data_IF_748136608028
#
_entry.id   IF_748136608028
#
_cell.length_a   1.000
_cell.length_b   1.000
_cell.length_c   1.000
_cell.angle_alpha   90.00
_cell.angle_beta   90.00
_cell.angle_gamma   90.00
#
_symmetry.space_group_name_H-M   'P 1'
#
loop_
_entity.id
_entity.type
_entity.pdbx_description
1 polymer ?
#
# COMPACT_ATOMS: atom_id res chain seq x y z
N UNK A 1 6.25 7.48 -7.22
CA UNK A 1 6.08 6.05 -6.81
C UNK A 1 6.77 4.93 -7.67
N UNK A 2 6.76 4.68 -8.97
CA UNK A 2 7.37 3.97 -9.84
C UNK A 2 8.86 3.71 -9.15
N UNK A 3 9.52 4.41 -9.30
CA UNK A 3 10.68 4.90 -8.95
C UNK A 3 11.22 3.90 -7.20
N UNK A 4 10.32 4.27 -6.84
CA UNK A 4 10.91 3.88 -5.14
C UNK A 4 10.49 2.39 -5.09
N UNK A 5 9.73 1.57 -5.62
CA UNK A 5 9.36 0.33 -5.89
C UNK A 5 10.61 -0.51 -6.51
N UNK A 6 11.25 0.38 -7.37
CA UNK A 6 12.25 -0.50 -8.44
C UNK A 6 13.41 -0.25 -7.84
N UNK A 7 13.59 0.83 -6.90
CA UNK A 7 15.19 1.27 -6.56
C UNK A 7 15.41 0.28 -5.54
N UNK A 8 14.98 0.42 -4.40
CA UNK A 8 14.82 -0.41 -3.25
C UNK A 8 15.31 -1.76 -3.32
N UNK A 9 14.68 -3.05 -3.92
CA UNK A 9 15.52 -3.86 -4.37
C UNK A 9 16.89 -3.88 -5.60
N UNK A 10 16.75 -3.42 -6.01
CA UNK A 10 17.90 -3.11 -6.57
C UNK A 10 19.22 -2.83 -5.74
N UNK A 11 18.81 -1.68 -5.33
CA UNK A 11 19.88 -1.05 -4.65
C UNK A 11 20.31 -1.84 -2.77
N UNK A 12 19.34 -2.41 -2.31
CA UNK A 12 19.65 -3.45 -1.45
C UNK A 12 20.71 -4.56 -1.93
N UNK A 13 19.56 -4.92 -2.83
CA UNK A 13 20.44 -6.40 -3.13
C UNK A 13 22.07 -6.05 -4.26
N UNK A 14 22.48 -5.10 -4.35
CA UNK A 14 23.36 -4.79 -5.03
C UNK A 14 25.03 -3.94 -4.08
N UNK A 15 23.96 -3.18 -2.71
CA UNK A 15 24.59 -2.82 -1.57
C UNK A 15 24.97 -3.74 -0.86
N UNK A 16 23.64 -4.47 -0.22
CA UNK A 16 23.94 -5.18 1.11
C UNK A 16 23.71 -6.75 0.78
N UNK A 17 23.58 -6.78 -0.51
CA UNK A 17 23.53 -8.50 -0.75
C UNK A 17 22.30 -8.92 -0.12
N UNK A 18 21.99 -10.43 -0.67
CA UNK A 18 20.73 -11.27 -0.63
C UNK A 18 20.33 -11.24 0.99
N UNK A 19 21.00 -11.45 2.05
CA UNK A 19 20.72 -11.59 3.13
C UNK A 19 19.20 -10.08 3.74
N UNK A 20 19.85 -8.90 3.01
CA UNK A 20 19.35 -7.70 3.37
C UNK A 20 18.21 -7.31 2.62
N UNK A 21 18.06 -8.09 1.00
CA UNK A 21 17.28 -7.79 0.41
C UNK A 21 15.65 -8.62 0.95
N UNK A 22 16.14 -9.59 1.53
CA UNK A 22 15.40 -10.79 2.21
C UNK A 22 14.63 -10.01 3.26
N UNK A 23 15.26 -9.81 3.81
CA UNK A 23 14.66 -8.70 5.45
C UNK A 23 13.88 -8.02 4.55
N UNK A 24 14.31 -6.58 3.83
CA UNK A 24 13.46 -5.77 3.12
C UNK A 24 11.90 -6.29 2.55
N UNK A 25 12.02 -7.47 2.12
CA UNK A 25 11.12 -7.82 0.91
C UNK A 25 9.99 -8.68 2.43
N UNK A 26 10.45 -8.84 3.22
CA UNK A 26 10.01 -9.99 4.28
C UNK A 26 8.85 -8.80 4.99
N UNK A 27 9.90 -7.47 5.68
CA UNK A 27 9.23 -6.50 6.23
C UNK A 27 8.35 -5.49 5.53
N UNK A 28 8.62 -5.38 4.16
CA UNK A 28 7.71 -4.84 3.01
C UNK A 28 6.44 -4.82 3.08
N UNK A 29 6.42 -6.87 2.83
CA UNK A 29 5.39 -7.46 2.59
C UNK A 29 4.02 -7.50 3.90
N UNK A 30 4.75 -7.72 5.35
CA UNK A 30 4.12 -7.67 6.85
C UNK A 30 3.43 -6.02 6.83
N UNK A 31 4.16 -5.22 6.38
CA UNK A 31 3.93 -3.87 6.61
C UNK A 31 2.72 -3.43 5.52
N UNK A 32 3.13 -3.98 4.06
CA UNK A 32 1.95 -3.50 3.30
C UNK A 32 0.67 -4.18 3.34
N UNK A 33 0.40 -5.34 3.62
CA UNK A 33 -0.70 -5.89 3.41
C UNK A 33 -1.39 -5.39 4.67
N UNK A 34 -0.99 -4.67 6.00
CA UNK A 34 -1.85 -4.49 6.98
C UNK A 34 -2.32 -2.60 6.59
N UNK A 35 -1.49 -2.36 5.44
CA UNK A 35 -1.61 -0.62 5.33
C UNK A 35 -2.94 -1.29 4.54
N UNK A 36 -2.70 -1.95 3.63
CA UNK A 36 -3.42 -1.93 2.26
C UNK A 36 -4.79 -2.33 2.63
N UNK A 37 -4.90 -3.53 3.43
CA UNK A 37 -6.14 -4.12 4.33
C UNK A 37 -7.13 -2.88 4.57
N UNK A 38 -6.47 -1.82 5.47
CA UNK A 38 -7.23 -0.75 6.12
C UNK A 38 -7.10 0.46 6.06
N UNK A 39 -6.96 0.60 4.56
CA UNK A 39 -6.85 2.34 3.57
C UNK A 39 -8.03 1.14 2.70
N UNK A 40 -8.48 0.15 2.33
CA UNK A 40 -9.28 -0.55 1.41
C UNK A 40 -10.70 -0.01 2.29
N UNK A 41 -10.46 -0.78 3.39
CA UNK A 41 -11.71 -0.75 4.41
C UNK A 41 -12.02 0.39 4.74
N UNK A 42 -11.05 0.93 4.83
CA UNK A 42 -11.65 2.51 6.15
C UNK A 42 -12.56 3.26 4.72
N UNK A 43 -11.68 3.50 3.48
CA UNK A 43 -12.45 4.28 2.35
C UNK A 43 -13.68 3.77 1.71
N UNK A 44 -13.94 2.41 1.65
CA UNK A 44 -15.25 1.30 1.63
C UNK A 44 -16.22 1.95 2.51
N UNK A 45 -15.81 1.73 3.62
CA UNK A 45 -16.98 1.88 4.68
C UNK A 45 -16.79 3.30 5.01
N UNK A 46 -16.53 4.18 4.58
CA UNK A 46 -16.65 6.12 4.49
C UNK A 46 -17.64 6.01 2.86
N UNK A 47 -17.86 5.61 2.56
CA UNK A 47 -18.46 5.43 1.22
C UNK A 47 -19.83 4.62 1.33
N UNK A 48 -19.97 3.73 1.93
CA UNK A 48 -20.78 3.35 2.15
C UNK A 48 -21.93 3.74 3.28
N UNK A 49 -20.91 4.43 4.03
CA UNK A 49 -21.61 5.04 4.98
C UNK A 49 -22.39 6.59 4.42
N UNK A 50 -21.80 7.38 3.66
CA UNK A 50 -22.74 8.12 2.87
C UNK A 50 -23.78 7.78 2.34
N UNK A 51 -23.32 6.66 1.36
CA UNK A 51 -24.32 5.98 0.60
C UNK A 51 -25.57 6.02 1.38
N UNK A 52 -25.35 5.32 2.50
CA UNK A 52 -26.43 4.93 3.58
C UNK A 52 -27.22 6.39 4.05
N UNK A 53 -26.66 7.04 4.47
CA UNK A 53 -27.47 8.34 4.59
C UNK A 53 -28.04 8.94 3.75
N UNK A 54 -27.41 9.02 2.04
CA UNK A 54 -28.18 8.84 1.40
C UNK A 54 -29.61 8.56 0.77
N UNK A 55 -29.32 7.33 1.20
CA UNK A 55 -30.46 6.80 1.30
C UNK A 55 -31.61 7.05 2.17
N UNK A 56 -31.33 7.54 3.44
CA UNK A 56 -32.35 7.81 4.67
C UNK A 56 -33.20 8.43 3.84
N UNK A 57 -34.72 8.66 5.04
CA UNK A 57 -35.68 9.33 4.59
C UNK A 57 -35.34 11.04 5.63
N UNK A 58 -35.67 11.83 5.12
CA UNK A 58 -35.47 12.95 5.35
C UNK A 58 -35.78 13.85 7.17
N UNK A 59 -37.15 12.87 7.51
CA UNK A 59 -37.47 12.59 8.98
C UNK A 59 -36.62 11.58 9.66
N UNK A 60 -35.99 11.03 9.62
CA UNK A 60 -35.04 10.23 10.08
C UNK A 60 -33.55 11.01 11.02
N UNK A 61 -33.28 10.36 11.78
CA UNK A 61 -32.19 10.96 12.38
C UNK A 61 -31.13 11.67 12.13
N UNK A 62 -30.95 10.82 10.82
CA UNK A 62 -29.72 10.92 9.91
C UNK A 62 -30.03 12.44 8.43
N UNK A 63 -31.58 12.73 8.92
CA UNK A 63 -31.77 13.84 7.69
C UNK A 63 -31.67 13.61 6.77
N UNK A 64 -31.30 12.04 5.35
CA UNK A 64 -31.08 12.44 4.03
C UNK A 64 -30.13 13.33 4.02
N UNK A 65 -29.97 13.88 2.80
CA UNK A 65 -28.99 14.30 1.43
C UNK A 65 -29.06 15.62 1.82
N UNK A 66 -27.94 16.53 1.78
CA UNK A 66 -28.00 18.23 2.33
C UNK A 66 -27.78 18.22 4.01
N UNK A 67 -28.34 17.37 4.49
CA UNK A 67 -28.18 17.35 6.22
C UNK A 67 -26.51 17.64 6.52
N UNK A 68 -26.18 17.94 7.90
CA UNK A 68 -25.00 18.26 8.05
C UNK A 68 -24.20 17.18 8.48
N UNK A 69 -25.04 16.24 8.92
CA UNK A 69 -24.45 14.51 9.02
C UNK A 69 -24.05 14.35 7.49
N UNK A 70 -24.88 14.06 6.27
CA UNK A 70 -24.39 14.26 4.64
C UNK A 70 -23.25 14.44 4.89
N UNK A 71 -22.97 16.29 4.98
CA UNK A 71 -22.00 16.68 4.83
C UNK A 71 -20.96 16.24 5.39
N UNK A 72 -20.55 15.65 6.27
CA UNK A 72 -19.49 15.25 7.30
C UNK A 72 -19.33 13.90 6.72
N UNK A 73 -19.79 12.95 6.15
CA UNK A 73 -20.04 11.70 5.48
C UNK A 73 -19.36 12.06 4.13
N UNK A 74 -19.71 12.90 3.24
CA UNK A 74 -18.64 13.42 1.96
C UNK A 74 -17.49 13.89 2.56
N UNK A 75 -17.09 14.41 3.52
CA UNK A 75 -15.52 14.92 3.85
C UNK A 75 -15.13 13.20 4.24
N UNK A 76 -15.86 12.58 4.61
CA UNK A 76 -15.11 11.09 5.07
C UNK A 76 -15.07 10.47 3.62
N UNK A 77 -15.84 10.07 2.79
CA UNK A 77 -15.36 9.52 1.67
C UNK A 77 -14.47 10.17 0.78
N UNK A 78 -14.00 12.06 0.61
CA UNK A 78 -13.49 12.36 0.03
C UNK A 78 -12.20 12.01 0.19
N UNK A 79 -11.89 12.04 1.93
CA UNK A 79 -10.73 11.45 2.31
C UNK A 79 -10.26 9.90 1.98
N UNK A 80 -11.19 9.14 1.93
CA UNK A 80 -11.66 7.75 1.78
C UNK A 80 -11.04 7.20 0.29
N UNK A 81 -11.64 8.23 -0.60
CA UNK A 81 -10.85 7.86 -1.80
C UNK A 81 -9.85 7.85 -2.30
N UNK A 82 -8.75 8.03 -2.10
CA UNK A 82 -7.51 8.48 -2.15
C UNK A 82 -6.96 7.09 -1.34
N UNK A 83 -7.66 6.43 -0.40
CA UNK A 83 -7.35 5.27 0.50
C UNK A 83 -7.66 4.19 -0.47
N UNK A 84 -8.64 4.10 -0.78
CA UNK A 84 -9.49 2.64 -1.42
C UNK A 84 -9.15 3.02 -2.85
N UNK A 85 -8.98 3.84 -3.45
CA UNK A 85 -8.94 3.57 -5.40
C UNK A 85 -7.29 3.85 -5.57
N UNK A 86 -6.38 4.83 -4.86
CA UNK A 86 -5.06 4.61 -5.54
C UNK A 86 -4.11 3.98 -4.50
N UNK A 87 -3.86 4.20 -2.94
CA UNK A 87 -2.75 3.45 -2.17
C UNK A 87 -3.17 2.63 -2.02
N UNK A 88 -4.12 1.70 -1.56
CA UNK A 88 -4.67 0.78 -1.21
C UNK A 88 -3.96 -0.46 -2.09
N UNK A 89 -5.19 -0.09 -3.14
CA UNK A 89 -4.99 -1.28 -4.34
C UNK A 89 -3.19 -1.13 -5.44
N UNK A 90 -2.20 -0.23 -4.48
CA UNK A 90 -1.07 0.02 -5.49
C UNK A 90 -0.10 -0.61 -4.27
N UNK A 91 -0.76 -1.08 -3.19
CA UNK A 91 0.48 -1.54 -2.24
C UNK A 91 0.30 -2.90 -2.68
N UNK A 92 -0.60 -3.41 -3.26
CA UNK A 92 -0.59 -5.04 -3.43
C UNK A 92 0.25 -5.04 -4.76
N UNK A 93 0.27 -4.25 -5.88
CA UNK A 93 1.25 -4.16 -6.88
C UNK A 93 2.83 -3.76 -6.61
N UNK A 94 3.14 -2.86 -5.17
CA UNK A 94 3.96 -2.87 -4.70
C UNK A 94 5.04 -4.41 -4.38
N UNK A 95 4.49 -4.97 -3.47
CA UNK A 95 4.67 -6.05 -2.65
C UNK A 95 4.65 -6.95 -3.97
N UNK A 96 4.38 -7.65 -4.97
CA UNK A 96 4.56 -7.66 -5.91
C UNK A 96 5.16 -8.02 -7.24
N UNK A 97 5.80 -6.80 -7.28
CA UNK A 97 6.75 -5.99 -8.12
C UNK A 97 7.92 -6.09 -7.23
N UNK A 98 8.27 -5.62 -6.30
CA UNK A 98 9.39 -6.17 -5.36
C UNK A 98 10.14 -7.46 -5.54
N UNK A 99 8.90 -8.38 -5.75
CA UNK A 99 9.75 -9.56 -5.16
C UNK A 99 9.93 -10.32 -6.56
N UNK A 100 8.98 -10.36 -7.16
CA UNK A 100 9.12 -10.42 -9.09
C UNK A 100 10.77 -9.61 -9.46
N UNK A 101 10.88 -8.28 -9.13
CA UNK A 101 12.03 -8.06 -9.54
C UNK A 101 13.35 -8.22 -8.74
N UNK A 102 13.43 -8.72 -6.93
CA UNK A 102 14.53 -9.48 -6.40
C UNK A 102 14.80 -10.46 -7.28
N UNK A 103 13.88 -11.46 -7.66
CA UNK A 103 14.01 -13.21 -8.21
C UNK A 103 14.61 -13.02 -9.46
N UNK A 104 13.82 -11.90 -10.59
CA UNK A 104 14.78 -11.64 -11.58
C UNK A 104 16.35 -11.52 -11.67
N UNK A 105 16.38 -10.17 -10.39
CA UNK A 105 18.24 -10.27 -10.48
C UNK A 105 18.79 -11.08 -9.51
N UNK A 106 18.24 -12.31 -9.41
CA UNK A 106 18.71 -13.11 -8.22
C UNK A 106 20.17 -12.90 -8.79
N UNK A 107 20.39 -13.48 -9.87
CA UNK A 107 21.70 -14.21 -10.34
C UNK A 107 22.50 -12.86 -10.38
N UNK A 108 22.45 -11.50 -10.43
CA UNK A 108 22.98 -10.57 -10.57
C UNK A 108 23.18 -9.80 -9.13
N UNK A 109 22.60 -10.45 -8.48
CA UNK A 109 22.90 -10.19 -6.72
C UNK A 109 24.20 -11.19 -6.58
N UNK A 110 23.81 -12.67 -7.15
CA UNK A 110 24.61 -13.75 -6.28
C UNK A 110 26.08 -13.34 -6.93
N UNK A 111 26.28 -12.61 -8.42
CA UNK A 111 27.44 -12.37 -9.20
C UNK A 111 28.29 -11.69 -8.34
N UNK A 112 27.73 -10.26 -7.59
CA UNK A 112 28.42 -9.63 -6.54
C UNK A 112 28.95 -10.10 -5.21
N UNK A 113 29.70 -10.69 -4.87
CA UNK A 113 30.55 -11.29 -3.87
C UNK A 113 29.87 -12.12 -3.26
N UNK A 114 29.58 -13.01 -4.07
CA UNK A 114 28.73 -14.45 -3.74
C UNK A 114 27.40 -13.86 -3.00
N UNK A 115 26.53 -12.90 -3.19
CA UNK A 115 25.56 -12.88 -2.82
C UNK A 115 25.51 -11.69 -1.69
N UNK A 116 26.87 -11.65 -1.29
CA UNK A 116 27.75 -10.67 0.04
C UNK A 116 26.70 -8.51 -0.35
N UNK A 117 26.62 -8.57 -1.49
CA UNK A 117 26.72 -7.05 -1.85
C UNK A 117 27.80 -6.27 -2.05
N UNK A 118 28.21 -5.16 -2.86
CA UNK A 118 29.08 -4.07 -2.53
C UNK A 118 29.46 -3.36 -1.03
N UNK A 119 28.94 -3.65 -0.35
CA UNK A 119 29.40 -3.09 1.02
C UNK A 119 29.21 -4.60 1.89
N UNK A 120 30.28 -5.26 1.77
CA UNK A 120 30.32 -6.38 2.99
C UNK A 120 29.80 -6.37 4.45
N UNK A 121 28.65 -6.88 4.39
CA UNK A 121 28.20 -6.93 5.91
C UNK A 121 28.77 -8.28 6.27
N UNK A 122 29.51 -7.72 7.40
CA UNK A 122 30.27 -9.03 7.88
C UNK A 122 29.31 -10.29 8.55
#
# INVERSE_FOLDING_TARGET
PGAMVILPPLLTGILFGVNALSGLLVGALIAAVQLAISMSNSGGAWDNAKKYIEKASPDSDLKGKGSDIHKAAVVGDTVGDPFKDTSGPALNIVMKLMAVLSLVFADTFYAINNGGGLFHMA
#
